data_IF_875863070243
#
_entry.id   IF_875863070243
#
_cell.length_a   1.000
_cell.length_b   1.000
_cell.length_c   1.000
_cell.angle_alpha   90.00
_cell.angle_beta   90.00
_cell.angle_gamma   90.00
#
_symmetry.space_group_name_H-M   'P 1'
#
loop_
_entity.id
_entity.type
_entity.pdbx_description
1 polymer ?
#
# COMPACT_ATOMS: atom_id res chain seq x y z
N UNK A 1 -23.82 28.46 -1.80
CA UNK A 1 -23.77 28.01 -1.98
C UNK A 1 -24.16 27.06 -1.28
N UNK A 2 -24.09 26.53 -1.18
CA UNK A 2 -24.19 25.68 -0.83
C UNK A 2 -24.37 24.83 -0.74
N UNK A 3 -24.44 24.61 -1.20
CA UNK A 3 -24.29 23.71 -1.62
C UNK A 3 -25.14 22.97 -0.84
N UNK A 4 -25.78 23.06 -1.63
CA UNK A 4 -26.63 22.27 -1.49
C UNK A 4 -26.01 21.18 -1.31
N UNK A 5 -25.50 20.85 -0.52
CA UNK A 5 -24.92 19.64 -1.08
C UNK A 5 -26.00 19.38 -1.12
N UNK A 6 -25.99 18.12 -1.42
CA UNK A 6 -27.06 17.04 -1.91
C UNK A 6 -26.61 15.67 -0.92
N UNK A 7 -26.11 15.89 -0.35
CA UNK A 7 -24.92 14.56 0.53
C UNK A 7 -24.15 13.98 -0.14
N UNK A 8 -23.68 13.83 -1.76
CA UNK A 8 -22.80 13.17 -2.19
C UNK A 8 -21.29 13.73 -1.74
N UNK A 9 -21.01 12.74 -1.69
CA UNK A 9 -19.75 13.26 -1.03
C UNK A 9 -18.37 13.84 -2.16
N UNK A 10 -19.13 13.39 -3.60
CA UNK A 10 -18.35 13.93 -4.36
C UNK A 10 -18.52 15.61 -4.90
N UNK A 11 -19.06 16.47 -4.08
CA UNK A 11 -19.64 17.73 -3.72
C UNK A 11 -19.07 18.39 -3.05
N UNK A 12 -18.51 18.06 -2.28
CA UNK A 12 -17.51 19.13 -1.37
C UNK A 12 -17.00 20.27 -2.39
N UNK A 13 -16.92 20.97 -2.10
CA UNK A 13 -15.95 22.31 -2.38
C UNK A 13 -14.86 22.14 -3.55
N UNK A 14 -14.50 22.82 -4.12
CA UNK A 14 -13.69 22.64 -5.14
C UNK A 14 -12.25 21.54 -4.32
N UNK A 15 -11.26 21.18 -5.53
CA UNK A 15 -10.37 20.46 -4.50
C UNK A 15 -9.01 21.55 -4.20
N UNK A 16 -8.85 21.39 -3.01
CA UNK A 16 -7.76 22.12 -2.33
C UNK A 16 -6.74 20.67 -1.57
N UNK A 17 -5.03 21.31 -2.02
CA UNK A 17 -4.28 20.46 -1.36
C UNK A 17 -4.31 20.54 0.45
N UNK A 18 -4.26 19.62 0.66
CA UNK A 18 -3.92 19.40 2.16
C UNK A 18 -3.14 18.09 2.22
N UNK A 19 -2.63 18.29 3.84
CA UNK A 19 -1.66 17.40 4.69
C UNK A 19 -2.93 16.01 5.18
N UNK A 20 -2.52 15.06 4.98
CA UNK A 20 -2.90 13.52 4.88
C UNK A 20 -2.85 13.25 6.59
N UNK A 21 -1.33 13.36 6.77
CA UNK A 21 -0.73 12.45 7.80
C UNK A 21 0.81 13.08 7.97
N UNK A 22 1.51 13.02 8.96
CA UNK A 22 3.04 13.42 9.20
C UNK A 22 3.74 11.97 9.54
N UNK A 23 4.02 11.39 8.54
CA UNK A 23 4.38 10.15 8.26
C UNK A 23 5.74 9.51 9.78
N UNK A 24 5.92 10.95 9.89
CA UNK A 24 7.12 10.76 11.14
C UNK A 24 6.68 10.19 12.19
N UNK A 25 5.64 10.78 12.72
CA UNK A 25 4.74 10.60 13.90
C UNK A 25 4.17 9.62 13.84
N UNK A 26 3.86 8.54 12.55
CA UNK A 26 3.50 7.19 12.83
C UNK A 26 4.11 5.87 12.92
N UNK A 27 5.93 6.34 13.01
CA UNK A 27 6.79 5.53 13.50
C UNK A 27 7.13 5.98 15.15
N UNK A 28 6.85 5.08 15.58
CA UNK A 28 6.94 4.14 17.12
C UNK A 28 8.32 4.82 17.51
N UNK A 29 8.88 5.36 18.36
CA UNK A 29 10.40 5.19 19.15
C UNK A 29 10.41 4.10 19.72
N UNK A 30 11.43 3.04 19.73
CA UNK A 30 11.27 2.01 20.39
C UNK A 30 10.97 1.07 20.17
N UNK A 31 9.94 0.99 18.89
CA UNK A 31 9.94 -0.56 17.88
C UNK A 31 8.46 -1.17 18.53
N UNK A 32 7.86 -0.16 19.48
CA UNK A 32 6.07 -0.34 19.59
C UNK A 32 5.29 -0.39 18.59
N UNK A 33 5.53 -0.06 17.51
CA UNK A 33 4.28 0.30 16.45
C UNK A 33 3.77 -0.88 16.42
N UNK A 34 2.47 -0.98 15.82
CA UNK A 34 1.80 -1.71 15.46
C UNK A 34 2.04 -2.77 14.09
N UNK A 35 2.00 -3.71 13.97
CA UNK A 35 2.02 -4.69 12.90
C UNK A 35 0.74 -3.95 11.80
N UNK A 36 0.71 -3.90 10.54
CA UNK A 36 0.27 -4.12 9.87
C UNK A 36 -0.11 -2.52 9.07
N UNK A 37 -1.02 -1.87 8.41
CA UNK A 37 -1.13 -0.95 8.21
C UNK A 37 -1.38 -0.12 9.01
N UNK A 38 -0.63 1.36 9.22
CA UNK A 38 -0.87 2.61 9.96
C UNK A 38 -1.49 3.58 9.60
N UNK A 39 -1.91 3.79 8.40
CA UNK A 39 -2.26 4.46 7.57
C UNK A 39 -2.97 4.02 5.88
N UNK A 40 -4.20 4.57 5.82
CA UNK A 40 -3.94 3.98 4.73
C UNK A 40 -4.83 5.66 3.36
N UNK A 41 -5.14 5.81 2.27
CA UNK A 41 -5.32 7.04 1.91
C UNK A 41 -6.79 6.77 1.70
N UNK A 42 -7.59 7.32 2.15
CA UNK A 42 -8.61 7.13 1.83
C UNK A 42 -10.39 8.46 1.46
N UNK A 43 -9.30 9.05 0.61
CA UNK A 43 -9.92 10.17 -0.01
C UNK A 43 -11.15 9.97 -0.98
N UNK A 44 -12.12 10.71 -0.81
CA UNK A 44 -13.24 10.22 -2.22
C UNK A 44 -12.92 10.83 -3.43
N UNK A 45 -13.12 10.33 -4.55
CA UNK A 45 -12.84 10.98 -5.87
C UNK A 45 -11.25 10.66 -6.34
N UNK A 46 -10.22 9.64 -5.16
CA UNK A 46 -8.91 10.03 -5.35
C UNK A 46 -8.51 8.76 -6.69
N UNK A 47 -7.31 8.95 -7.61
CA UNK A 47 -6.90 8.38 -7.88
C UNK A 47 -5.25 7.32 -8.38
N UNK A 48 -5.31 7.93 -7.09
CA UNK A 48 -3.88 6.95 -6.13
C UNK A 48 -4.50 6.31 -5.21
N UNK A 49 -4.12 5.01 -4.56
CA UNK A 49 -3.98 4.12 -3.25
C UNK A 49 -2.84 4.47 -2.85
N UNK A 50 -2.76 4.55 -1.53
CA UNK A 50 -0.97 5.06 -0.56
C UNK A 50 -2.00 3.83 0.64
N UNK A 51 -0.59 3.78 1.36
CA UNK A 51 -0.99 3.23 2.56
C UNK A 51 0.38 3.17 3.36
N UNK A 52 0.50 3.41 4.26
CA UNK A 52 2.13 2.54 5.35
C UNK A 52 1.69 1.63 5.92
N UNK A 53 2.85 0.77 5.90
CA UNK A 53 2.71 -0.79 6.37
C UNK A 53 3.85 -0.78 7.22
N UNK A 54 3.75 -1.64 8.31
CA UNK A 54 4.69 -1.97 9.26
C UNK A 54 5.06 -3.13 8.95
N UNK A 55 6.13 -3.83 9.46
CA UNK A 55 6.33 -5.12 9.11
C UNK A 55 7.29 -5.51 10.42
N UNK A 56 6.72 -6.59 11.30
CA UNK A 56 7.65 -6.42 12.76
C UNK A 56 9.27 -7.00 11.72
N UNK A 57 9.80 -7.54 13.23
CA UNK A 57 11.35 -8.11 12.53
C UNK A 57 10.90 -9.65 12.48
N UNK A 58 11.64 -9.85 11.06
CA UNK A 58 11.77 -10.80 10.71
C UNK A 58 10.50 -11.16 10.09
N UNK A 59 9.40 -9.73 9.90
CA UNK A 59 7.75 -10.31 9.08
C UNK A 59 8.25 -10.27 7.59
N UNK A 60 7.19 -10.78 6.79
CA UNK A 60 7.31 -10.85 5.38
C UNK A 60 5.67 -10.55 4.76
N UNK A 61 6.52 -10.14 3.66
CA UNK A 61 5.02 -10.00 2.32
C UNK A 61 5.67 -11.47 1.65
N UNK A 62 5.10 -12.44 1.13
CA UNK A 62 5.43 -13.61 1.08
C UNK A 62 5.46 -13.34 -0.70
N UNK A 63 6.33 -14.18 -1.26
CA UNK A 63 6.03 -13.94 -2.39
C UNK A 63 5.03 -13.70 -2.94
N UNK A 64 4.55 -12.80 -4.56
CA UNK A 64 3.41 -12.30 -5.12
C UNK A 64 4.15 -11.79 -6.53
N UNK A 65 3.06 -11.89 -7.37
CA UNK A 65 2.72 -11.00 -8.30
C UNK A 65 1.81 -10.41 -8.66
N UNK A 66 1.98 -9.12 -8.79
CA UNK A 66 0.96 -8.07 -8.93
C UNK A 66 0.68 -7.49 -10.66
N UNK A 67 -0.31 -7.94 -10.72
CA UNK A 67 -0.64 -8.45 -12.47
C UNK A 67 -0.57 -6.65 -13.13
N UNK A 68 -1.56 -6.45 -12.56
CA UNK A 68 -2.13 -5.05 -13.19
C UNK A 68 -1.56 -3.77 -12.45
N UNK A 69 -0.82 -3.47 -11.52
CA UNK A 69 -0.37 -2.12 -11.04
C UNK A 69 0.95 -2.29 -10.62
N UNK A 70 1.68 -1.00 -11.42
CA UNK A 70 2.74 -0.55 -10.76
C UNK A 70 2.77 -0.16 -9.29
N UNK A 71 4.16 -0.09 -8.70
CA UNK A 71 3.85 0.12 -7.18
C UNK A 71 5.35 0.57 -6.61
N UNK A 72 5.13 2.44 -6.23
CA UNK A 72 6.09 2.65 -5.42
C UNK A 72 6.54 2.10 -4.24
N UNK A 73 7.96 1.91 -3.67
CA UNK A 73 7.59 1.89 -2.36
C UNK A 73 8.73 2.27 -1.93
N UNK A 74 8.54 3.48 -0.79
CA UNK A 74 9.55 3.80 0.33
C UNK A 74 9.48 3.40 1.12
N UNK A 75 11.25 3.15 1.66
CA UNK A 75 11.05 2.67 3.20
C UNK A 75 11.27 3.52 4.36
N UNK A 76 10.32 4.09 5.04
CA UNK A 76 10.50 4.82 6.03
C UNK A 76 11.43 4.87 7.34
N UNK A 77 12.04 3.66 7.66
CA UNK A 77 12.13 3.37 8.98
C UNK A 77 12.45 1.69 9.06
N UNK A 78 13.55 1.24 9.55
CA UNK A 78 14.13 0.31 9.29
C UNK A 78 14.47 -0.24 8.33
N UNK A 79 14.82 -1.78 8.09
CA UNK A 79 15.32 -2.15 6.78
C UNK A 79 14.59 -3.75 6.51
N UNK A 80 14.85 -3.75 5.17
CA UNK A 80 14.41 -4.87 4.66
C UNK A 80 15.11 -5.84 3.71
N UNK A 81 14.43 -7.09 3.10
CA UNK A 81 15.05 -7.41 1.71
C UNK A 81 14.10 -7.48 0.60
N UNK A 82 14.31 -7.09 -0.45
CA UNK A 82 13.39 -7.33 -1.57
C UNK A 82 13.64 -8.52 -2.33
N UNK A 83 13.19 -9.62 -2.36
CA UNK A 83 13.94 -10.76 -2.96
C UNK A 83 12.68 -10.46 -5.15
N UNK A 84 13.39 -10.96 -5.70
CA UNK A 84 12.73 -10.97 -6.73
C UNK A 84 13.31 -11.74 -8.23
N UNK A 85 13.01 -11.87 -9.36
CA UNK A 85 13.77 -12.74 -10.25
C UNK A 85 15.11 -12.87 -10.69
N UNK A 86 15.68 -11.35 -10.11
CA UNK A 86 16.90 -11.08 -10.67
C UNK A 86 17.87 -10.74 -9.34
N UNK A 87 17.12 -11.71 -8.32
CA UNK A 87 18.40 -11.70 -7.03
C UNK A 87 17.54 -10.59 -5.76
N UNK A 88 18.38 -10.27 -4.42
CA UNK A 88 17.76 -9.39 -3.59
C UNK A 88 18.31 -7.98 -3.81
N UNK A 89 17.66 -7.03 -3.04
CA UNK A 89 18.11 -5.55 -2.64
C UNK A 89 17.84 -5.12 -1.56
N UNK A 90 18.97 -4.88 -1.00
CA UNK A 90 18.66 -4.19 0.63
C UNK A 90 17.97 -2.98 -0.04
N UNK A 91 16.65 -2.83 1.72
CA UNK A 91 16.13 -1.59 1.13
C UNK A 91 16.12 -1.23 2.82
N UNK A 92 16.24 0.22 3.17
CA UNK A 92 16.75 1.09 3.91
C UNK A 92 16.00 2.15 3.88
N UNK A 93 15.87 2.99 5.06
CA UNK A 93 15.24 4.40 5.66
C UNK A 93 15.66 5.34 4.00
N UNK A 94 14.81 5.52 3.38
CA UNK A 94 15.31 6.33 2.50
C UNK A 94 14.99 5.92 0.95
N UNK A 95 15.15 4.92 1.17
CA UNK A 95 15.15 3.93 -0.40
C UNK A 95 13.78 4.00 -1.13
N UNK A 96 13.93 4.43 -2.26
CA UNK A 96 12.44 4.25 -2.66
C UNK A 96 13.16 3.47 -4.49
N UNK A 97 12.09 2.88 -4.41
CA UNK A 97 12.56 0.86 -5.12
C UNK A 97 10.76 0.94 -6.28
N UNK A 98 11.38 0.60 -7.17
CA UNK A 98 9.84 0.63 -8.34
C UNK A 98 9.48 -0.78 -8.27
N UNK A 99 8.30 -1.36 -8.26
CA UNK A 99 7.80 -2.59 -8.30
C UNK A 99 6.90 -2.73 -9.54
N UNK A 100 7.56 -3.11 -10.88
CA UNK A 100 6.50 -2.64 -11.79
C UNK A 100 5.16 -3.91 -11.69
N UNK A 101 4.06 -3.59 -12.18
CA UNK A 101 3.68 -4.73 -12.68
C UNK A 101 3.64 -6.01 -13.64
N UNK A 102 3.59 -7.19 -13.28
CA UNK A 102 3.91 -8.19 -13.57
C UNK A 102 5.42 -8.68 -12.99
N UNK A 103 5.66 -8.05 -11.73
CA UNK A 103 6.93 -8.94 -11.47
C UNK A 103 6.56 -9.82 -10.41
N UNK A 104 7.29 -10.34 -10.25
CA UNK A 104 7.07 -11.34 -8.86
C UNK A 104 8.32 -10.75 -8.21
N UNK A 105 7.96 -10.56 -7.04
CA UNK A 105 8.35 -10.32 -5.46
C UNK A 105 7.91 -10.70 -3.86
N UNK A 106 8.90 -10.41 -3.20
CA UNK A 106 8.79 -11.03 -1.92
C UNK A 106 9.39 -9.46 -1.00
N UNK A 107 8.91 -9.00 0.27
CA UNK A 107 9.69 -8.53 0.97
C UNK A 107 10.09 -9.33 2.63
N UNK A 108 11.44 -8.92 2.83
CA UNK A 108 11.28 -9.22 4.21
C UNK A 108 11.89 -8.81 5.32
N UNK A 109 11.39 -8.23 6.00
CA UNK A 109 11.34 -7.27 7.25
C UNK A 109 13.11 -7.95 8.09
N UNK A 110 13.55 -6.78 8.06
CA UNK A 110 15.19 -7.07 8.65
C UNK A 110 14.81 -6.95 10.57
N UNK A 111 16.25 -6.85 11.08
CA UNK A 111 16.26 -7.26 12.50
C UNK A 111 15.62 -6.49 13.60
N UNK A 112 15.30 -5.33 12.82
CA UNK A 112 14.47 -4.24 13.10
C UNK A 112 12.38 -4.09 12.69
N UNK A 113 12.49 -4.66 11.97
CA UNK A 113 11.25 -4.60 11.47
C UNK A 113 11.02 -3.49 10.11
N UNK A 114 10.65 -3.09 9.50
CA UNK A 114 10.77 -1.70 8.39
C UNK A 114 8.82 -1.41 8.64
N UNK A 115 8.59 -0.24 8.20
CA UNK A 115 7.79 0.54 8.52
C UNK A 115 8.18 1.48 6.57
N UNK A 116 6.84 0.99 5.43
CA UNK A 116 7.02 1.43 4.19
C UNK A 116 6.49 1.95 3.53
N UNK A 117 6.27 3.10 3.09
CA UNK A 117 5.04 3.12 2.08
C UNK A 117 4.84 2.89 1.14
N UNK A 118 3.84 2.59 0.50
CA UNK A 118 3.13 2.41 -1.24
C UNK A 118 2.86 3.01 -1.90
N UNK A 119 2.30 3.55 -3.11
CA UNK A 119 1.49 4.19 -3.73
C UNK A 119 1.18 3.54 -4.79
N UNK A 120 0.38 3.84 -5.38
CA UNK A 120 -0.15 2.78 -6.69
C UNK A 120 -1.60 3.72 -7.09
N UNK A 121 -1.69 3.74 -8.54
CA UNK A 121 -3.24 4.15 -9.27
C UNK A 121 -3.72 3.16 -8.06
N UNK A 122 -5.09 4.10 -8.15
CA UNK A 122 -6.68 3.43 -7.31
C UNK A 122 -6.83 2.04 -8.05
N UNK A 123 -7.07 1.13 -8.00
CA UNK A 123 -8.11 0.09 -7.93
C UNK A 123 -9.07 0.54 -8.25
N UNK A 124 -9.61 0.01 -9.88
CA UNK A 124 -11.76 0.08 -9.84
C UNK A 124 -12.21 -0.11 -8.77
N UNK A 125 -13.08 0.36 -8.29
CA UNK A 125 -14.08 0.49 -7.28
C UNK A 125 -14.77 -1.11 -7.11
N UNK A 126 -15.21 -1.44 -6.40
CA UNK A 126 -16.29 -2.71 -6.46
C UNK A 126 -17.27 -2.66 -6.95
N UNK A 127 -17.50 -3.61 -8.07
CA UNK A 127 -18.89 -3.85 -9.02
C UNK A 127 -19.71 -4.94 -8.55
N UNK A 128 -20.58 -5.08 -8.69
CA UNK A 128 -21.57 -5.83 -8.48
C UNK A 128 -21.09 -6.99 -9.36
N UNK A 129 -20.92 -8.49 -9.07
CA UNK A 129 -20.33 -9.11 -10.30
C UNK A 129 -20.92 -10.14 -10.04
N UNK A 130 -21.66 -11.50 -10.91
CA UNK A 130 -21.80 -12.47 -10.91
C UNK A 130 -21.08 -13.57 -9.94
N UNK A 131 -21.29 -14.32 -8.97
CA UNK A 131 -21.52 -15.41 -7.75
C UNK A 131 -19.70 -15.91 -9.04
N UNK A 132 -20.01 -16.63 -9.59
CA UNK A 132 -18.57 -17.21 -10.47
C UNK A 132 -17.94 -16.04 -10.89
N UNK A 133 -17.69 -15.02 -11.65
CA UNK A 133 -16.87 -14.31 -11.89
C UNK A 133 -16.16 -13.82 -10.30
N UNK A 134 -16.70 -13.56 -9.46
CA UNK A 134 -16.50 -13.38 -8.04
C UNK A 134 -15.70 -13.72 -7.57
N UNK A 135 -15.72 -15.41 -7.53
CA UNK A 135 -15.44 -16.90 -6.77
C UNK A 135 -13.57 -16.82 -7.74
N UNK A 136 -13.97 -16.62 -9.06
CA UNK A 136 -13.42 -17.15 -9.93
C UNK A 136 -11.86 -15.75 -10.09
N UNK A 137 -12.31 -14.40 -9.49
CA UNK A 137 -11.13 -13.96 -8.84
C UNK A 137 -10.62 -14.06 -7.42
N UNK A 138 -11.29 -14.33 -7.31
CA UNK A 138 -10.97 -14.70 -4.93
C UNK A 138 -9.80 -15.62 -5.87
N UNK A 139 -9.65 -16.83 -6.63
CA UNK A 139 -9.23 -18.11 -6.53
C UNK A 139 -8.05 -17.40 -6.87
N UNK A 140 -7.88 -16.01 -8.01
CA UNK A 140 -6.94 -15.95 -8.94
C UNK A 140 -5.87 -15.30 -8.00
N UNK A 141 -6.59 -14.21 -6.92
CA UNK A 141 -5.60 -13.42 -6.08
C UNK A 141 -5.59 -14.19 -4.89
N UNK A 142 -6.20 -15.43 -4.42
CA UNK A 142 -6.06 -15.96 -3.01
C UNK A 142 -4.57 -15.94 -2.66
N UNK A 143 -3.36 -16.11 -2.91
CA UNK A 143 -2.24 -16.15 -2.71
C UNK A 143 -1.46 -14.77 -2.97
N UNK A 144 -1.83 -14.16 -3.28
CA UNK A 144 -0.92 -12.65 -3.80
C UNK A 144 -1.73 -11.92 -3.39
N UNK A 145 -2.90 -11.93 -2.38
CA UNK A 145 -3.62 -10.98 -1.88
C UNK A 145 -3.15 -9.99 -1.08
N UNK A 146 -1.89 -9.84 -0.65
CA UNK A 146 -1.64 -9.12 0.33
C UNK A 146 -2.09 -7.12 0.50
#
# INVERSE_FOLDING_TARGET
MAAEDDGSPDTAGPPLPRVLCDTARLLSPGGDAPAGALWKLAEPGRQLDANVVRLPAGGRVDTNTEPDLDVLLLVLDGSARLESADGGHALRAGVLTWLPHGSTRAVLAGPDGVTYLTVHRRRPGMRIQPPEAAARLRRSLGGGDV
#
